data_IF_884050241856
#
_entry.id   IF_884050241856
#
_cell.length_a   1.000
_cell.length_b   1.000
_cell.length_c   1.000
_cell.angle_alpha   90.00
_cell.angle_beta   90.00
_cell.angle_gamma   90.00
#
_symmetry.space_group_name_H-M   'P 1'
#
loop_
_entity.id
_entity.type
_entity.pdbx_description
1 polymer ?
#
# COMPACT_ATOMS: atom_id res chain seq x y z
N UNK A 1 -5.82 13.75 30.16
CA UNK A 1 -4.61 12.40 30.29
C UNK A 1 -3.90 12.76 29.46
N UNK A 2 -2.34 11.64 29.29
CA UNK A 2 -1.42 12.39 28.90
C UNK A 2 -1.16 11.06 27.57
N UNK A 3 -0.36 11.37 26.53
CA UNK A 3 -0.07 10.07 25.43
C UNK A 3 1.02 9.14 25.97
N UNK A 4 1.10 8.06 26.18
CA UNK A 4 2.10 7.09 26.96
C UNK A 4 2.38 6.81 25.93
N UNK A 5 2.39 6.41 24.92
CA UNK A 5 3.47 5.99 23.52
C UNK A 5 3.10 7.02 22.28
N UNK A 6 3.85 7.97 21.87
CA UNK A 6 4.13 8.82 21.14
C UNK A 6 3.90 8.04 19.77
N UNK A 7 3.42 8.96 18.45
CA UNK A 7 3.35 7.92 17.10
C UNK A 7 4.75 7.74 16.78
N UNK A 8 6.12 8.15 17.18
CA UNK A 8 7.60 7.84 16.19
C UNK A 8 7.44 6.24 17.03
N UNK A 9 7.09 6.22 18.35
CA UNK A 9 6.54 4.70 19.01
C UNK A 9 6.19 3.76 18.66
N UNK A 10 4.84 4.15 18.09
CA UNK A 10 4.14 3.25 17.36
C UNK A 10 4.72 2.96 16.05
N UNK A 11 5.30 3.88 15.10
CA UNK A 11 5.73 3.45 14.18
C UNK A 11 7.16 2.52 14.30
N UNK A 12 8.02 2.54 15.10
CA UNK A 12 9.46 1.81 15.26
C UNK A 12 8.56 0.58 15.79
N UNK A 13 7.55 0.35 16.30
CA UNK A 13 7.33 -0.86 16.92
C UNK A 13 6.58 -1.66 15.52
N UNK A 14 5.88 -1.00 14.27
CA UNK A 14 5.40 -1.22 13.77
C UNK A 14 6.45 -1.85 12.67
N UNK A 15 7.53 -1.03 12.36
CA UNK A 15 8.60 -1.22 11.57
C UNK A 15 9.27 -2.56 12.04
N UNK A 16 9.26 -2.76 13.12
CA UNK A 16 10.11 -3.99 13.85
C UNK A 16 9.48 -5.23 13.69
N UNK A 17 7.91 -5.04 13.21
CA UNK A 17 7.25 -6.24 12.83
C UNK A 17 7.09 -6.61 11.61
N UNK A 18 6.99 -5.47 10.38
CA UNK A 18 6.33 -5.48 9.05
C UNK A 18 7.48 -5.91 8.40
N UNK A 19 7.51 -6.60 7.13
CA UNK A 19 8.53 -6.60 6.08
C UNK A 19 8.68 -5.06 5.42
N UNK A 20 9.53 -4.16 5.14
CA UNK A 20 10.06 -3.60 4.94
C UNK A 20 10.78 -3.60 3.21
N UNK A 21 10.46 -3.22 1.95
CA UNK A 21 11.22 -3.30 1.06
C UNK A 21 11.71 -2.11 0.13
N UNK A 22 12.85 -1.73 0.01
CA UNK A 22 13.15 -0.98 -0.55
C UNK A 22 13.08 -0.61 -1.78
N UNK A 23 12.81 0.98 -2.29
CA UNK A 23 12.41 1.45 -4.08
C UNK A 23 12.67 0.14 -4.77
N UNK A 24 13.97 -0.45 -4.95
CA UNK A 24 14.65 -0.81 -6.47
C UNK A 24 14.21 -2.50 -6.06
N UNK A 25 13.84 -2.92 -4.64
CA UNK A 25 13.61 -4.04 -4.47
C UNK A 25 11.64 -4.22 -5.14
N UNK A 26 10.78 -3.11 -4.59
CA UNK A 26 9.96 -3.05 -5.17
C UNK A 26 9.84 -2.95 -6.71
N UNK A 27 10.54 -1.91 -7.42
CA UNK A 27 10.39 -2.46 -8.99
C UNK A 27 10.47 -3.28 -9.34
N UNK A 28 11.42 -4.38 -8.90
CA UNK A 28 11.75 -5.74 -9.51
C UNK A 28 10.60 -6.51 -9.45
N UNK A 29 9.48 -6.24 -8.36
CA UNK A 29 8.57 -6.92 -8.39
C UNK A 29 7.32 -6.38 -9.35
N UNK A 30 7.09 -5.31 -9.49
CA UNK A 30 6.18 -4.58 -10.74
C UNK A 30 5.69 -5.03 -12.23
N UNK A 31 6.45 -5.75 -12.68
CA UNK A 31 6.04 -7.02 -13.26
C UNK A 31 5.93 -8.31 -12.86
N UNK A 32 5.28 -8.77 -11.46
CA UNK A 32 5.46 -10.17 -10.88
C UNK A 32 3.85 -9.85 -11.09
N UNK A 33 3.34 -10.91 -11.42
CA UNK A 33 1.58 -10.86 -11.28
C UNK A 33 0.84 -11.60 -9.78
N UNK A 34 2.08 -11.70 -9.15
CA UNK A 34 1.95 -12.08 -7.85
C UNK A 34 1.87 -10.37 -6.47
N UNK A 35 2.39 -9.57 -7.47
CA UNK A 35 2.47 -8.47 -6.43
C UNK A 35 1.30 -7.55 -6.61
N UNK A 36 0.90 -6.95 -5.34
CA UNK A 36 -0.14 -5.52 -5.97
C UNK A 36 0.28 -5.05 -5.21
N UNK A 37 -0.10 -3.68 -5.53
CA UNK A 37 0.89 -2.63 -4.74
C UNK A 37 -0.43 -1.76 -4.12
N UNK A 38 -0.16 -1.33 -3.32
CA UNK A 38 -2.02 -0.63 -2.79
C UNK A 38 -1.57 0.80 -2.06
N UNK A 39 -1.93 1.76 -2.62
CA UNK A 39 -1.71 3.04 -2.42
C UNK A 39 -3.23 3.67 -1.28
N UNK A 40 -2.64 3.68 -0.03
CA UNK A 40 -2.98 3.64 1.45
C UNK A 40 -3.71 5.51 1.36
N UNK A 41 -2.65 6.56 0.46
CA UNK A 41 -3.36 7.90 0.77
C UNK A 41 -4.30 7.99 0.91
N UNK A 42 -4.62 9.81 1.17
CA UNK A 42 -5.65 10.28 0.93
C UNK A 42 -6.03 10.29 -0.84
N UNK A 43 -7.31 10.62 -1.39
CA UNK A 43 -7.34 10.78 -2.88
C UNK A 43 -6.82 11.63 -3.26
N UNK A 44 -6.75 13.02 -2.44
CA UNK A 44 -6.60 14.44 -2.66
C UNK A 44 -4.73 14.11 -3.01
N UNK A 45 -4.31 13.64 -2.72
CA UNK A 45 -2.54 12.70 -2.75
C UNK A 45 -2.37 12.31 -3.93
N UNK A 46 -3.14 11.71 -4.50
CA UNK A 46 -2.87 11.28 -5.70
C UNK A 46 -3.06 11.97 -7.40
N UNK A 47 -3.59 13.09 -7.24
CA UNK A 47 -3.17 14.51 -7.92
C UNK A 47 -2.16 14.65 -8.84
N UNK A 48 -0.80 14.18 -7.77
CA UNK A 48 0.50 14.04 -8.81
C UNK A 48 0.61 12.83 -9.29
N UNK A 49 -0.29 11.69 -9.17
CA UNK A 49 0.31 10.52 -9.64
C UNK A 49 0.25 9.52 -8.49
N UNK A 50 0.47 8.29 -8.78
CA UNK A 50 0.59 6.98 -7.89
C UNK A 50 1.29 6.16 -8.65
N UNK A 51 1.64 4.99 -7.78
CA UNK A 51 3.09 4.08 -8.48
C UNK A 51 2.26 3.04 -9.80
N UNK A 52 3.43 2.73 -10.49
CA UNK A 52 2.56 2.51 -11.51
C UNK A 52 1.78 0.86 -11.09
N UNK A 53 0.29 0.69 -11.94
CA UNK A 53 -0.42 -0.24 -11.28
C UNK A 53 -0.64 -0.25 -9.80
N UNK A 54 -0.58 0.71 -8.97
CA UNK A 54 -1.11 0.61 -7.69
C UNK A 54 -2.59 0.94 -7.55
N UNK A 55 -3.35 -0.07 -6.52
CA UNK A 55 -4.54 -0.08 -6.31
C UNK A 55 -4.65 0.93 -5.16
N UNK A 56 -6.11 2.12 -5.40
CA UNK A 56 -5.93 2.83 -4.17
C UNK A 56 -7.22 2.34 -2.87
N UNK A 57 -6.44 2.30 -1.71
CA UNK A 57 -7.33 1.94 -0.91
C UNK A 57 -6.87 2.24 0.31
N UNK A 58 -7.61 3.71 0.40
CA UNK A 58 -7.73 4.23 1.45
C UNK A 58 -7.39 3.68 2.82
N UNK A 59 -6.88 4.64 3.78
CA UNK A 59 -6.10 4.11 5.11
C UNK A 59 -7.65 3.97 5.70
N UNK A 60 -8.41 4.98 5.57
CA UNK A 60 -9.39 4.93 6.26
C UNK A 60 -10.80 3.60 6.22
N UNK A 61 -10.31 3.06 5.37
CA UNK A 61 -11.16 1.99 4.64
C UNK A 61 -10.23 0.35 4.51
N UNK A 62 -9.09 0.73 5.04
CA UNK A 62 -8.47 -0.69 4.82
C UNK A 62 -8.85 -1.98 5.13
N UNK A 63 -9.41 -1.46 6.78
CA UNK A 63 -9.22 -3.09 7.58
C UNK A 63 -10.97 -3.66 6.91
N UNK A 64 -11.61 -2.97 6.74
CA UNK A 64 -12.93 -3.14 6.07
C UNK A 64 -13.11 -3.44 4.36
N UNK A 65 -12.02 -3.11 3.93
CA UNK A 65 -11.78 -3.92 2.80
C UNK A 65 -11.46 -5.32 2.86
N UNK A 66 -10.04 -5.58 3.67
CA UNK A 66 -9.14 -6.74 3.22
C UNK A 66 -10.48 -8.11 4.49
N UNK A 67 -11.37 -7.73 5.17
CA UNK A 67 -12.04 -8.26 5.87
C UNK A 67 -13.25 -9.17 5.30
N UNK A 68 -13.03 -10.64 5.15
CA UNK A 68 -14.36 -10.90 3.95
C UNK A 68 -15.51 -10.89 5.05
N UNK A 69 -15.49 -10.96 5.63
CA UNK A 69 -17.00 -10.86 6.83
C UNK A 69 -17.41 -9.58 6.63
N UNK A 70 -16.69 -8.39 6.28
CA UNK A 70 -16.92 -7.26 6.28
C UNK A 70 -18.08 -7.04 5.13
N UNK A 71 -19.25 -6.17 5.15
CA UNK A 71 -20.16 -5.54 4.27
C UNK A 71 -19.39 -4.82 2.76
N UNK A 72 -18.11 -4.75 3.60
CA UNK A 72 -17.43 -3.65 2.54
C UNK A 72 -16.03 -3.93 1.99
N UNK A 73 -16.27 -5.70 2.01
CA UNK A 73 -14.66 -6.40 1.11
C UNK A 73 -14.63 -6.31 -0.07
N UNK A 74 -13.37 -5.93 -0.63
CA UNK A 74 -13.09 -6.08 -2.17
C UNK A 74 -12.27 -7.79 -2.46
N UNK A 75 -12.49 -8.09 -3.25
CA UNK A 75 -12.61 -9.07 -3.71
C UNK A 75 -10.95 -9.42 -4.32
N UNK A 76 -10.39 -8.45 -4.42
CA UNK A 76 -8.95 -8.35 -4.47
C UNK A 76 -7.80 -8.56 -3.33
N UNK A 77 -8.02 -8.56 -1.87
CA UNK A 77 -7.78 -8.53 -1.24
C UNK A 77 -8.06 -9.90 -0.34
N UNK A 78 -8.57 -10.98 -1.14
CA UNK A 78 -8.99 -12.67 -0.53
C UNK A 78 -7.67 -13.35 -1.41
N UNK A 79 -7.19 -12.54 -2.99
CA UNK A 79 -6.15 -13.43 -3.26
C UNK A 79 -5.07 -13.77 -2.58
N UNK A 80 -4.63 -15.02 -1.89
CA UNK A 80 -3.58 -15.01 -0.96
C UNK A 80 -2.38 -15.68 -2.21
N UNK A 81 -2.65 -15.44 -3.23
CA UNK A 81 -1.51 -15.64 -4.24
C UNK A 81 -1.14 -14.43 -4.18
N UNK A 82 -1.31 -13.23 -3.65
CA UNK A 82 -0.62 -11.92 -4.56
C UNK A 82 0.45 -11.78 -2.70
N UNK A 83 1.41 -10.71 -2.86
CA UNK A 83 1.74 -10.04 -1.88
C UNK A 83 1.24 -8.70 -2.42
N UNK A 84 1.26 -8.25 -1.12
CA UNK A 84 0.07 -7.15 -0.99
C UNK A 84 1.22 -5.81 -0.35
N UNK A 85 1.69 -4.80 -1.24
CA UNK A 85 3.02 -4.19 -0.98
C UNK A 85 2.11 -2.48 -0.80
N UNK A 86 2.26 -1.92 0.43
CA UNK A 86 1.30 -0.93 1.26
C UNK A 86 2.64 0.37 0.72
N UNK A 87 1.79 1.38 0.15
CA UNK A 87 2.70 2.68 0.59
C UNK A 87 1.83 3.97 1.09
N UNK A 88 2.91 4.96 1.54
CA UNK A 88 1.64 5.87 1.89
C UNK A 88 2.68 7.20 1.16
N UNK A 89 2.56 8.25 1.81
CA UNK A 89 3.94 9.34 1.27
C UNK A 89 5.25 9.50 1.92
N UNK A 90 5.41 9.38 3.85
CA UNK A 90 7.10 8.83 3.90
C UNK A 90 7.36 7.43 4.64
N UNK A 91 6.27 6.82 4.35
CA UNK A 91 6.13 5.01 5.00
C UNK A 91 5.70 5.23 6.68
N UNK A 92 5.23 6.49 7.58
CA UNK A 92 4.58 6.25 8.95
C UNK A 92 3.51 5.34 8.40
N UNK A 93 2.33 6.04 7.66
CA UNK A 93 1.25 5.33 7.87
C UNK A 93 1.01 3.98 6.93
N UNK A 94 1.61 3.76 6.20
CA UNK A 94 1.95 2.36 5.71
C UNK A 94 2.63 1.33 6.60
N UNK A 95 3.67 1.91 7.43
CA UNK A 95 4.26 0.82 8.83
C UNK A 95 3.05 0.60 9.54
N UNK A 96 2.21 1.58 9.97
CA UNK A 96 1.52 1.46 11.10
C UNK A 96 0.05 0.25 10.25
N UNK A 97 -0.78 0.85 9.12
CA UNK A 97 -1.27 0.26 8.43
C UNK A 97 -0.95 -1.85 8.18
N UNK A 98 0.56 -2.24 7.69
CA UNK A 98 0.31 -2.96 7.43
C UNK A 98 0.83 -4.10 9.09
N UNK A 99 1.37 -3.14 9.86
CA UNK A 99 1.14 -3.95 11.06
C UNK A 99 -0.48 -4.28 11.53
N UNK A 100 -1.16 -3.24 11.16
CA UNK A 100 -2.80 -3.67 11.26
C UNK A 100 -3.44 -4.85 10.52
N UNK A 101 -2.88 -4.97 9.24
CA UNK A 101 -3.36 -6.08 8.56
C UNK A 101 -2.42 -7.37 9.39
N UNK A 102 -1.07 -7.17 9.56
CA UNK A 102 -0.70 -8.74 10.17
C UNK A 102 -1.16 -8.77 11.54
N UNK A 103 -2.21 -8.34 12.51
CA UNK A 103 -2.72 -8.07 13.13
C UNK A 103 -3.94 -9.13 13.18
N UNK A 104 -4.50 -8.77 11.66
CA UNK A 104 -5.71 -9.14 11.33
C UNK A 104 -5.45 -10.65 10.62
N UNK A 105 -4.23 -11.18 10.35
CA UNK A 105 -3.78 -12.61 10.67
C UNK A 105 -3.17 -12.71 9.10
N UNK A 106 -3.50 -11.39 7.89
CA UNK A 106 -2.46 -11.54 6.79
C UNK A 106 -1.06 -11.82 6.68
N UNK A 107 -0.39 -12.56 6.04
CA UNK A 107 0.85 -13.11 5.60
C UNK A 107 1.82 -12.49 5.11
N UNK A 108 1.06 -11.99 3.83
CA UNK A 108 1.33 -11.77 2.51
C UNK A 108 1.48 -9.98 2.40
N UNK A 109 1.79 -9.15 3.24
CA UNK A 109 1.44 -7.60 3.20
C UNK A 109 3.16 -7.66 4.23
N UNK A 110 3.31 -6.34 2.94
CA UNK A 110 4.58 -5.28 3.25
C UNK A 110 4.47 -4.17 2.99
N UNK A 111 5.38 -3.08 3.30
CA UNK A 111 5.27 -1.71 3.01
C UNK A 111 6.78 -1.07 2.08
N UNK A 112 6.53 -0.42 1.33
CA UNK A 112 7.33 0.70 0.95
C UNK A 112 8.09 1.47 1.67
N UNK A 113 9.69 1.29 1.94
CA UNK A 113 10.46 2.32 2.68
C UNK A 113 10.57 3.88 2.17
N UNK A 114 10.13 4.72 2.85
CA UNK A 114 10.39 5.99 2.78
C UNK A 114 9.01 6.53 1.29
N UNK A 115 8.13 5.33 1.21
CA UNK A 115 6.37 5.63 0.50
C UNK A 115 7.02 6.63 -0.65
N UNK A 116 5.85 7.23 -1.14
CA UNK A 116 6.02 7.95 -2.33
C UNK A 116 7.00 8.90 -2.83
N UNK A 117 7.17 9.58 -1.28
CA UNK A 117 8.73 10.54 -1.61
C UNK A 117 9.98 10.34 -2.17
N UNK A 118 10.23 8.82 -1.61
CA UNK A 118 11.40 8.25 -2.09
C UNK A 118 11.64 7.49 -3.01
N UNK A 119 9.82 6.86 -3.62
CA UNK A 119 9.23 6.00 -4.97
C UNK A 119 10.08 7.65 -6.11
N UNK A 120 9.61 8.66 -5.66
CA UNK A 120 9.71 9.43 -6.94
C UNK A 120 10.91 10.26 -7.15
N UNK A 121 11.50 10.53 -5.63
CA UNK A 121 13.08 11.08 -5.82
C UNK A 121 13.83 10.23 -6.23
N UNK A 122 13.86 8.39 -6.58
CA UNK A 122 14.56 7.67 -7.35
C UNK A 122 14.23 7.41 -8.50
N UNK A 123 13.04 8.02 -9.15
CA UNK A 123 12.71 8.32 -10.36
C UNK A 123 11.72 6.82 -10.93
N UNK A 124 11.85 6.20 -9.82
CA UNK A 124 10.76 4.23 -10.14
C UNK A 124 9.23 4.97 -10.85
N UNK A 125 8.99 4.20 -11.86
CA UNK A 125 7.65 4.35 -12.27
C UNK A 125 6.42 4.78 -12.01
N UNK A 126 5.80 5.88 -12.10
CA UNK A 126 4.41 6.50 -11.92
C UNK A 126 3.32 6.50 -13.03
N UNK A 127 2.34 6.69 -12.97
CA UNK A 127 0.97 6.71 -13.66
C UNK A 127 0.06 7.83 -12.80
N UNK A 128 -0.24 8.78 -13.50
CA UNK A 128 -1.20 9.36 -13.25
C UNK A 128 -2.17 8.35 -12.92
N UNK A 129 -3.49 8.96 -12.50
CA UNK A 129 -5.24 8.07 -12.05
C UNK A 129 -5.88 8.33 -14.07
N UNK A 130 -5.69 9.51 -14.55
CA UNK A 130 -6.38 9.43 -16.21
C UNK A 130 -5.32 8.46 -16.90
N UNK A 131 -4.45 8.06 -16.92
CA UNK A 131 -3.36 6.87 -17.19
C UNK A 131 -3.40 5.93 -17.37
N UNK A 132 -3.74 5.73 -15.70
CA UNK A 132 -4.45 4.59 -15.22
C UNK A 132 -5.86 4.21 -15.68
N UNK A 133 -6.73 5.34 -15.78
CA UNK A 133 -7.95 4.82 -16.14
C UNK A 133 -8.09 4.42 -18.06
N UNK A 134 -7.34 5.06 -18.52
CA UNK A 134 -7.23 4.70 -20.03
C UNK A 134 -6.70 3.53 -19.95
N UNK A 135 -5.72 3.13 -19.95
CA UNK A 135 -4.65 1.77 -19.51
C UNK A 135 -5.67 0.67 -19.27
N UNK A 136 -6.63 0.56 -17.94
CA UNK A 136 -7.97 -0.40 -17.79
C UNK A 136 -8.47 -0.71 -18.67
N UNK A 137 -9.48 0.87 -19.19
CA UNK A 137 -10.33 0.56 -20.45
C UNK A 137 -9.71 0.25 -21.44
N UNK A 138 -8.35 -0.16 -21.88
CA UNK A 138 -8.30 -0.51 -23.46
C UNK A 138 -7.52 -2.52 -22.71
N UNK A 139 -7.96 -3.15 -21.60
CA UNK A 139 -7.75 -4.23 -21.60
C UNK A 139 -9.12 -4.72 -22.55
N UNK A 140 -8.66 -5.96 -22.98
CA UNK A 140 -9.61 -6.78 -23.83
C UNK A 140 -10.46 -7.45 -22.28
N UNK A 141 -11.84 -7.56 -22.88
CA UNK A 141 -12.58 -7.92 -21.63
C UNK A 141 -12.23 -9.20 -21.53
#
# INVERSE_FOLDING_TARGET
>A
MSITKNCQQLVAEAMAQVTTYSVPQVRARLSDPHTQIIDIRDIRELTAGTVLGAFHAPRGMLEFWVDPASPYHKPLFADESKEFILFCGAGWRSALAAKTLQDMGMTNVAHIEGGWAEWTQQGAPTETLEEQKARRSKKPA
#
